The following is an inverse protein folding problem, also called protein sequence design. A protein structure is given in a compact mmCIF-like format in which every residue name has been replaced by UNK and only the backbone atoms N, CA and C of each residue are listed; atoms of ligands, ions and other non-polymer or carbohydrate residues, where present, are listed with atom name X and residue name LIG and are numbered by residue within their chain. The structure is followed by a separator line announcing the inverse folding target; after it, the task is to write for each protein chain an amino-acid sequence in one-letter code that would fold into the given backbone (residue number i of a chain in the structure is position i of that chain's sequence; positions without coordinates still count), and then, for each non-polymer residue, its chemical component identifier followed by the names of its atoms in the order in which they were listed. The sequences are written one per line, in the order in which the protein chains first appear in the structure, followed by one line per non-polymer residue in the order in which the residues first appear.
data_IF_921760843619
#
_entry.id   IF_921760843619
#
_cell.length_a   1.000
_cell.length_b   1.000
_cell.length_c   1.000
_cell.angle_alpha   90.00
_cell.angle_beta   90.00
_cell.angle_gamma   90.00
#
_symmetry.space_group_name_H-M   'P 1'
#
loop_
_entity.id
_entity.type
_entity.pdbx_description
1 polymer ?
#
# COMPACT_ATOMS: atom_id res chain seq x y z
N UNK A 1 25.62 -39.80 -12.77
CA UNK A 1 25.19 -39.06 -12.26
C UNK A 1 26.33 -38.15 -11.50
N UNK A 2 26.54 -37.10 -11.62
CA UNK A 2 27.22 -36.55 -10.88
C UNK A 2 26.63 -35.00 -10.61
N UNK A 3 26.79 -35.22 -8.97
CA UNK A 3 26.19 -34.25 -8.51
C UNK A 3 27.93 -33.35 -7.77
N UNK A 4 28.50 -32.78 -8.53
CA UNK A 4 29.40 -31.81 -7.83
C UNK A 4 29.89 -30.23 -7.51
N UNK A 5 28.66 -30.08 -6.92
CA UNK A 5 28.86 -28.58 -6.03
C UNK A 5 28.52 -28.63 -4.63
N UNK A 6 29.40 -27.96 -4.43
CA UNK A 6 29.04 -27.82 -2.58
C UNK A 6 27.90 -26.69 -2.34
N UNK A 7 26.67 -27.17 -2.10
CA UNK A 7 25.80 -25.72 -1.43
C UNK A 7 26.62 -24.81 -0.74
N UNK A 8 26.39 -23.42 -1.21
CA UNK A 8 27.29 -22.23 -1.40
C UNK A 8 26.20 -21.56 -0.29
N UNK A 9 26.48 -20.92 0.78
CA UNK A 9 25.81 -19.83 2.22
C UNK A 9 25.56 -18.91 1.24
N UNK A 10 24.09 -18.32 1.40
CA UNK A 10 24.06 -16.46 0.34
C UNK A 10 24.75 -15.90 0.76
N UNK A 11 25.70 -15.88 1.76
CA UNK A 11 26.87 -14.74 1.98
C UNK A 11 27.87 -14.99 1.56
N UNK A 12 28.44 -16.27 0.73
CA UNK A 12 29.24 -16.44 0.28
C UNK A 12 30.00 -16.40 -1.09
N UNK A 13 28.96 -15.83 -1.57
CA UNK A 13 28.67 -15.61 -3.54
C UNK A 13 29.48 -14.62 -3.65
N UNK A 14 29.76 -13.77 -2.50
CA UNK A 14 31.12 -12.36 -3.21
C UNK A 14 32.61 -13.04 -2.66
N UNK A 15 33.16 -13.62 -4.01
CA UNK A 15 34.64 -13.76 -3.76
C UNK A 15 35.33 -12.32 -3.37
N UNK A 16 36.16 -12.38 -2.37
CA UNK A 16 37.10 -10.59 -2.31
C UNK A 16 37.56 -10.99 -3.59
N UNK A 17 37.25 -9.72 -4.60
CA UNK A 17 38.40 -8.97 -5.79
C UNK A 17 39.46 -8.65 -4.79
N UNK A 18 40.28 -9.25 -5.58
CA UNK A 18 42.21 -8.78 -5.33
C UNK A 18 42.38 -7.41 -5.99
N UNK A 19 41.59 -6.81 -6.85
CA UNK A 19 41.84 -5.33 -7.60
C UNK A 19 41.16 -4.65 -6.95
N UNK A 20 41.72 -3.75 -6.13
CA UNK A 20 41.26 -2.46 -5.39
C UNK A 20 40.99 -1.51 -6.53
N UNK A 21 40.16 -1.29 -6.83
CA UNK A 21 39.43 -0.10 -8.25
C UNK A 21 39.50 1.47 -7.52
N UNK A 22 40.10 2.03 -8.08
CA UNK A 22 40.00 3.24 -7.89
C UNK A 22 38.64 3.63 -6.89
N UNK A 23 39.06 4.50 -5.76
CA UNK A 23 37.14 4.39 -4.87
C UNK A 23 36.78 5.09 -5.93
N UNK A 24 36.94 6.19 -6.39
CA UNK A 24 35.91 7.52 -7.17
C UNK A 24 35.22 6.32 -8.69
N UNK A 25 36.25 5.34 -9.15
CA UNK A 25 35.78 4.56 -10.20
C UNK A 25 34.39 3.77 -10.00
N UNK A 26 34.92 3.16 -8.79
CA UNK A 26 33.77 1.90 -8.28
C UNK A 26 32.80 2.46 -7.91
N UNK A 27 32.81 3.75 -7.45
CA UNK A 27 31.41 4.41 -6.79
C UNK A 27 30.53 4.82 -8.18
N UNK A 28 31.43 5.41 -9.40
CA UNK A 28 30.67 6.10 -10.82
C UNK A 28 30.08 4.71 -11.19
N UNK A 29 30.51 3.14 -10.96
CA UNK A 29 30.46 1.97 -11.50
C UNK A 29 29.20 1.44 -10.43
N UNK A 30 29.25 1.33 -9.58
CA UNK A 30 28.08 1.45 -8.39
C UNK A 30 26.78 2.50 -8.73
N UNK A 31 26.85 3.59 -8.75
CA UNK A 31 25.99 4.04 -9.29
C UNK A 31 25.52 4.04 -10.30
N UNK A 32 25.98 3.96 -11.08
CA UNK A 32 25.46 3.87 -12.55
C UNK A 32 24.33 2.36 -12.44
N UNK A 33 24.58 1.36 -11.90
CA UNK A 33 24.16 -0.03 -11.73
C UNK A 33 23.04 0.24 -11.18
N UNK A 34 23.12 0.98 -9.76
CA UNK A 34 21.89 1.21 -8.83
C UNK A 34 20.89 2.22 -9.85
N UNK A 35 21.08 3.18 -10.93
CA UNK A 35 20.43 4.04 -11.09
C UNK A 35 19.34 2.95 -12.47
N UNK A 36 20.33 2.19 -13.17
CA UNK A 36 19.68 1.22 -13.89
C UNK A 36 18.80 0.08 -13.40
N UNK A 37 18.71 -0.10 -11.96
CA UNK A 37 18.03 -1.08 -11.22
C UNK A 37 17.12 -0.33 -10.55
N UNK A 38 16.95 1.20 -10.71
CA UNK A 38 15.94 1.81 -9.92
C UNK A 38 14.32 1.56 -10.57
N UNK A 39 13.49 1.44 -10.14
CA UNK A 39 11.97 1.30 -10.36
C UNK A 39 11.78 2.49 -11.51
N UNK A 40 11.58 2.33 -13.19
CA UNK A 40 11.16 3.62 -13.98
C UNK A 40 9.99 4.11 -12.65
N UNK A 41 9.96 5.87 -12.81
CA UNK A 41 9.05 6.72 -12.24
C UNK A 41 7.91 6.15 -12.23
N UNK A 42 7.27 5.77 -11.39
CA UNK A 42 5.71 5.32 -11.53
C UNK A 42 5.18 6.36 -11.93
N UNK A 43 4.85 5.85 -13.53
CA UNK A 43 3.73 7.14 -14.05
C UNK A 43 2.49 7.10 -13.27
N UNK A 44 2.43 8.62 -13.03
CA UNK A 44 0.96 8.70 -12.14
C UNK A 44 0.45 9.06 -12.89
N UNK A 45 -0.97 7.82 -12.73
CA UNK A 45 -2.31 6.90 -13.48
C UNK A 45 -2.64 8.65 -13.03
N UNK A 46 -3.38 9.07 -14.17
CA UNK A 46 -3.75 10.71 -14.38
C UNK A 46 -5.06 10.23 -13.39
N UNK A 47 -6.11 11.56 -13.13
CA UNK A 47 -6.72 11.80 -12.14
C UNK A 47 -7.60 10.16 -11.99
N UNK A 48 -7.38 9.95 -10.79
CA UNK A 48 -8.28 8.27 -10.04
C UNK A 48 -9.35 8.82 -10.24
N UNK A 49 -10.50 8.04 -11.35
CA UNK A 49 -11.93 8.11 -11.50
C UNK A 49 -12.57 7.30 -10.29
N UNK A 50 -12.93 7.16 -9.25
CA UNK A 50 -13.12 6.36 -7.94
C UNK A 50 -14.24 5.94 -8.46
N UNK A 51 -14.81 4.81 -8.79
CA UNK A 51 -16.30 4.27 -9.23
C UNK A 51 -16.89 3.92 -7.54
N UNK A 52 -18.07 4.87 -7.76
CA UNK A 52 -19.02 5.30 -7.02
C UNK A 52 -20.68 4.29 -7.13
N UNK A 53 -21.15 3.43 -6.48
CA UNK A 53 -22.63 2.18 -6.80
C UNK A 53 -23.69 4.04 -6.66
N UNK A 54 -24.21 3.33 -7.97
CA UNK A 54 -25.37 4.12 -7.25
C UNK A 54 -26.76 3.70 -6.40
N UNK A 55 -26.15 2.21 -5.89
CA UNK A 55 -26.82 2.13 -5.01
C UNK A 55 -26.59 2.87 -3.39
N UNK A 56 -25.47 3.72 -3.22
CA UNK A 56 -25.50 4.80 -2.25
C UNK A 56 -25.95 5.53 -2.18
N UNK A 57 -26.92 5.58 -3.02
CA UNK A 57 -28.16 6.70 -2.87
C UNK A 57 -29.61 6.07 -2.00
N UNK A 58 -29.57 4.82 -2.19
CA UNK A 58 -30.47 3.69 -1.71
C UNK A 58 -30.68 3.06 -0.60
N UNK A 59 -29.03 2.38 -0.31
CA UNK A 59 -28.34 1.78 0.75
C UNK A 59 -29.73 1.61 2.11
N UNK A 60 -29.21 0.35 2.94
CA UNK A 60 -29.93 0.80 4.24
C UNK A 60 -29.09 0.56 5.53
N UNK A 61 -27.85 0.24 5.07
CA UNK A 61 -26.68 0.19 6.13
C UNK A 61 -25.28 0.60 5.13
N UNK A 62 -24.48 1.27 6.16
CA UNK A 62 -22.90 2.00 5.23
C UNK A 62 -22.04 1.20 6.38
N UNK A 63 -20.82 0.77 5.70
CA UNK A 63 -19.67 0.50 6.12
C UNK A 63 -18.50 1.64 6.95
N UNK A 64 -18.64 1.86 8.15
CA UNK A 64 -17.58 3.02 8.47
C UNK A 64 -16.39 2.47 8.57
N UNK A 65 -15.31 3.29 8.12
CA UNK A 65 -13.45 2.70 8.29
C UNK A 65 -13.17 4.01 8.73
N UNK A 66 -12.37 3.56 10.20
CA UNK A 66 -12.26 4.09 10.88
C UNK A 66 -10.65 4.26 11.41
N UNK A 67 -9.90 5.25 10.56
CA UNK A 67 -8.15 5.13 9.73
C UNK A 67 -7.37 5.53 11.28
N UNK A 68 -7.66 5.41 12.98
CA UNK A 68 -7.07 5.31 14.24
C UNK A 68 -6.21 4.27 13.92
N UNK A 69 -4.90 4.21 14.12
CA UNK A 69 -4.02 3.16 14.80
C UNK A 69 -4.85 1.47 15.48
N UNK A 70 -4.56 0.91 14.35
CA UNK A 70 -5.35 -0.85 14.73
C UNK A 70 -4.68 -1.52 15.66
N UNK A 71 -5.12 -2.10 16.16
CA UNK A 71 -4.74 -3.61 16.29
C UNK A 71 -4.97 -4.28 15.53
N UNK A 72 -3.26 -5.80 15.47
CA UNK A 72 -2.89 -6.54 13.98
C UNK A 72 -4.26 -7.21 13.67
N UNK A 73 -5.44 -7.47 14.75
CA UNK A 73 -6.42 -7.81 14.08
C UNK A 73 -7.86 -7.29 14.09
N UNK A 74 -7.74 -5.96 14.09
CA UNK A 74 -8.76 -5.46 13.98
C UNK A 74 -9.50 -5.17 12.56
N UNK A 75 -10.38 -5.46 12.32
CA UNK A 75 -10.83 -5.32 10.69
C UNK A 75 -10.43 -3.63 10.75
N UNK A 76 -10.41 -3.11 9.41
CA UNK A 76 -10.52 -2.00 9.23
C UNK A 76 -12.01 -1.28 8.96
N UNK A 77 -12.75 -1.90 8.68
CA UNK A 77 -13.87 -1.40 8.67
C UNK A 77 -15.09 -2.06 10.24
N UNK A 78 -15.52 -0.84 10.61
CA UNK A 78 -16.61 -1.59 11.68
C UNK A 78 -17.86 -1.97 11.34
N UNK A 79 -18.97 -2.65 12.09
CA UNK A 79 -20.59 -3.15 11.18
C UNK A 79 -21.12 -2.16 10.76
N UNK A 80 -22.05 -2.73 10.01
CA UNK A 80 -22.38 -1.70 9.55
C UNK A 80 -23.84 -1.31 10.29
N UNK A 81 -23.96 0.60 9.89
CA UNK A 81 -24.71 0.89 10.45
C UNK A 81 -25.45 1.64 9.84
N UNK A 82 -26.90 2.01 10.49
CA UNK A 82 -28.27 2.36 9.91
C UNK A 82 -28.17 3.92 9.75
N UNK A 83 -28.60 4.14 8.42
CA UNK A 83 -28.27 5.53 7.81
C UNK A 83 -29.52 5.93 8.59
N UNK A 84 -29.80 7.19 8.81
CA UNK A 84 -30.48 8.05 9.06
C UNK A 84 -31.13 9.38 8.32
N UNK A 85 -29.64 9.68 7.93
CA UNK A 85 -30.18 10.40 6.62
C UNK A 85 -28.77 10.95 5.46
N UNK A 86 -29.39 11.24 4.34
CA UNK A 86 -28.45 11.00 3.37
C UNK A 86 -28.22 12.81 2.47
N UNK A 87 -26.79 12.85 2.47
CA UNK A 87 -27.01 14.04 1.41
C UNK A 87 -25.43 13.22 0.44
N UNK A 88 -25.20 13.89 -1.00
CA UNK A 88 -24.33 13.45 -1.97
C UNK A 88 -22.96 12.71 -1.15
N UNK A 89 -22.48 13.97 -0.74
CA UNK A 89 -21.12 12.83 0.20
C UNK A 89 -20.73 12.45 1.29
N UNK A 90 -22.41 13.32 2.57
CA UNK A 90 -22.73 13.17 3.55
C UNK A 90 -23.43 12.51 4.49
N UNK A 91 -23.30 11.14 5.01
CA UNK A 91 -24.21 10.29 5.19
C UNK A 91 -24.56 10.79 7.34
N UNK A 92 -25.64 10.72 7.59
CA UNK A 92 -25.83 10.64 9.45
C UNK A 92 -26.31 9.31 9.26
N UNK A 93 -25.11 8.41 10.67
CA UNK A 93 -25.54 6.96 10.41
C UNK A 93 -25.98 6.67 11.90
N UNK A 94 -26.56 6.28 12.46
CA UNK A 94 -26.47 5.62 14.13
C UNK A 94 -26.19 4.83 14.65
N UNK A 95 -24.81 5.48 15.48
CA UNK A 95 -23.83 4.54 15.92
C UNK A 95 -23.92 4.63 17.19
N UNK A 96 -24.58 3.42 17.72
CA UNK A 96 -24.61 3.44 19.42
C UNK A 96 -25.76 4.14 20.10
N UNK A 97 -27.17 4.28 18.91
CA UNK A 97 -28.48 5.27 19.65
C UNK A 97 -27.73 6.98 19.57
N UNK A 98 -26.47 7.01 18.93
CA UNK A 98 -26.24 8.55 18.42
C UNK A 98 -26.39 8.82 17.21
N UNK A 99 -26.36 9.89 16.16
CA UNK A 99 -26.35 10.03 15.31
C UNK A 99 -25.01 10.89 15.22
N UNK A 100 -24.23 10.43 13.64
CA UNK A 100 -22.67 10.23 13.87
C UNK A 100 -22.98 10.84 12.31
N UNK A 101 -22.06 12.03 11.63
CA UNK A 101 -21.89 12.55 10.68
C UNK A 101 -20.24 12.39 10.37
N UNK A 102 -20.73 11.39 8.89
CA UNK A 102 -19.59 11.22 8.47
C UNK A 102 -19.22 11.61 6.65
N UNK A 103 -18.22 11.48 6.41
CA UNK A 103 -18.06 11.59 4.92
C UNK A 103 -17.74 11.39 4.25
N UNK A 104 -18.30 10.67 2.63
CA UNK A 104 -17.77 10.17 1.25
C UNK A 104 -15.86 10.52 1.37
N UNK A 105 -15.08 9.55 1.52
CA UNK A 105 -13.55 10.14 0.79
C UNK A 105 -13.11 9.13 -0.19
N UNK A 106 -13.16 9.47 -1.36
CA UNK A 106 -13.01 8.51 -2.44
C UNK A 106 -11.40 8.86 -2.95
#
# INVERSE_FOLDING_TARGET
MVYGAPIQLPGKILSPTTDSPDPSTFIGKLKEVMQRLLPPKSQQRGPHTVFVSKDLSSCSHVFFRTDALRKALQPPYEVPFQVLHRNEKIFKINKNGKGLTVKLTV
#
